data_IF_794169244646
#
_entry.id   IF_794169244646
#
_cell.length_a   1.000
_cell.length_b   1.000
_cell.length_c   1.000
_cell.angle_alpha   90.00
_cell.angle_beta   90.00
_cell.angle_gamma   90.00
#
_symmetry.space_group_name_H-M   'P 1'
#
loop_
_entity.id
_entity.type
_entity.pdbx_description
1 polymer ?
#
# COMPACT_ATOMS: atom_id res chain seq x y z
N UNK A 1 5.85 0.97 1.71
CA UNK A 1 6.10 0.26 2.99
C UNK A 1 5.64 -0.60 3.57
N UNK A 2 5.99 -1.38 4.35
CA UNK A 2 5.66 -2.35 4.61
C UNK A 2 5.61 -2.71 6.41
N UNK A 3 4.45 -3.65 6.63
CA UNK A 3 4.70 -3.81 8.14
C UNK A 3 6.19 -5.04 8.75
N UNK A 4 6.89 -3.60 9.78
CA UNK A 4 7.90 -3.92 10.12
C UNK A 4 7.98 -5.41 10.88
N UNK A 5 7.06 -5.88 11.33
CA UNK A 5 7.18 -6.86 11.77
C UNK A 5 7.72 -7.72 11.25
N UNK A 6 8.39 -8.66 11.79
CA UNK A 6 9.54 -10.47 11.20
C UNK A 6 8.63 -11.41 12.32
N UNK A 7 9.16 -12.08 11.50
CA UNK A 7 8.91 -14.17 12.11
C UNK A 7 9.85 -14.01 12.43
N UNK A 8 9.60 -15.33 13.74
CA UNK A 8 11.30 -16.13 14.37
C UNK A 8 12.38 -16.02 13.51
N UNK A 9 12.19 -16.38 12.21
CA UNK A 9 13.14 -16.90 10.89
C UNK A 9 13.50 -15.55 10.40
N UNK A 10 13.29 -14.34 10.85
CA UNK A 10 13.96 -12.68 10.48
C UNK A 10 13.18 -12.15 9.29
N UNK A 11 11.85 -13.03 8.61
CA UNK A 11 11.15 -12.86 7.32
C UNK A 11 10.12 -11.93 7.44
N UNK A 12 10.04 -11.20 6.67
CA UNK A 12 8.58 -10.49 7.17
C UNK A 12 7.60 -11.30 7.26
N UNK A 13 6.38 -10.86 8.53
CA UNK A 13 5.26 -11.46 8.76
C UNK A 13 4.50 -11.16 8.30
N UNK A 14 4.21 -9.92 6.74
CA UNK A 14 3.38 -9.49 6.24
C UNK A 14 3.76 -10.60 4.40
N UNK A 15 4.67 -11.10 4.20
CA UNK A 15 5.29 -11.86 3.04
C UNK A 15 5.09 -13.15 3.39
N UNK A 16 4.82 -13.65 4.84
CA UNK A 16 5.33 -15.26 5.65
C UNK A 16 4.36 -16.04 4.94
N UNK A 17 3.39 -15.88 3.82
CA UNK A 17 2.25 -16.54 3.39
C UNK A 17 2.40 -16.42 1.16
N UNK A 18 3.49 -15.52 0.82
CA UNK A 18 3.94 -16.21 -0.59
C UNK A 18 4.81 -17.51 -1.09
N UNK A 19 4.47 -17.46 -1.81
CA UNK A 19 5.68 -19.47 -2.51
C UNK A 19 6.55 -19.58 -1.58
N UNK A 20 7.86 -18.09 -1.74
CA UNK A 20 9.11 -17.77 -0.95
C UNK A 20 9.38 -17.23 0.41
N UNK A 21 7.81 -17.03 0.89
CA UNK A 21 7.51 -16.62 2.19
C UNK A 21 8.78 -16.23 2.82
N UNK A 22 9.04 -17.69 3.36
CA UNK A 22 10.47 -18.13 4.38
C UNK A 22 11.65 -16.68 4.44
N UNK A 23 12.19 -16.94 3.11
CA UNK A 23 13.26 -16.04 2.53
C UNK A 23 13.10 -14.28 2.55
N UNK A 24 12.01 -14.48 1.79
CA UNK A 24 11.76 -12.76 2.24
C UNK A 24 12.22 -11.99 3.30
N UNK A 25 13.34 -12.09 3.57
CA UNK A 25 14.10 -11.04 4.14
C UNK A 25 14.98 -9.59 4.69
N UNK A 26 14.61 -8.65 5.50
CA UNK A 26 14.95 -7.30 5.04
C UNK A 26 16.57 -7.51 4.61
N UNK A 27 17.10 -7.01 3.57
CA UNK A 27 18.02 -6.75 3.30
C UNK A 27 19.30 -6.93 4.64
N UNK A 28 20.16 -6.70 4.98
CA UNK A 28 20.97 -6.60 6.14
C UNK A 28 21.84 -5.11 5.88
N UNK A 29 22.14 -4.01 6.79
CA UNK A 29 22.84 -3.21 6.68
C UNK A 29 24.68 -3.62 6.94
N UNK A 30 25.62 -3.06 5.92
CA UNK A 30 27.00 -3.36 6.34
C UNK A 30 26.97 -3.16 7.67
N UNK A 31 27.90 -3.64 8.49
CA UNK A 31 28.42 -3.41 9.52
C UNK A 31 29.54 -2.11 9.72
N UNK A 32 29.00 -1.31 10.69
CA UNK A 32 29.23 0.17 10.83
C UNK A 32 28.86 1.01 9.79
N UNK A 33 27.86 1.01 9.07
CA UNK A 33 26.35 1.56 9.12
C UNK A 33 25.73 2.09 9.52
N UNK A 34 25.70 3.52 9.18
CA UNK A 34 25.11 4.33 10.25
C UNK A 34 23.31 4.46 9.48
N UNK A 35 22.39 3.82 10.54
CA UNK A 35 21.15 3.58 10.26
C UNK A 35 20.30 4.45 10.33
N UNK A 36 21.12 5.96 10.72
CA UNK A 36 20.06 7.29 10.53
C UNK A 36 20.31 8.48 9.94
N UNK A 37 21.39 8.05 8.58
CA UNK A 37 22.09 8.72 8.02
C UNK A 37 21.38 9.89 7.28
N UNK A 38 19.69 9.81 6.94
CA UNK A 38 18.48 10.98 6.06
C UNK A 38 17.20 11.18 7.07
N UNK A 39 16.94 12.19 7.30
CA UNK A 39 15.72 12.42 7.29
C UNK A 39 14.97 12.99 5.87
N UNK A 40 13.54 12.11 5.42
CA UNK A 40 12.54 12.36 4.88
C UNK A 40 11.34 12.84 5.38
N UNK A 41 10.10 13.26 4.67
CA UNK A 41 8.97 13.19 5.17
C UNK A 41 8.96 11.95 3.45
N UNK A 42 8.07 10.71 3.68
CA UNK A 42 7.71 10.26 2.68
C UNK A 42 6.25 10.43 2.61
N UNK A 43 5.61 10.24 1.31
CA UNK A 43 4.08 9.72 0.88
C UNK A 43 4.31 9.25 0.08
N UNK A 44 2.65 8.08 0.04
CA UNK A 44 2.81 6.86 -0.84
C UNK A 44 1.41 6.91 -0.66
N UNK A 45 0.53 6.49 -1.84
CA UNK A 45 -0.88 6.30 -1.98
C UNK A 45 -0.50 4.85 -2.71
N UNK A 46 -1.75 3.72 -2.40
CA UNK A 46 -1.84 2.64 -2.09
C UNK A 46 -3.16 2.01 -2.13
N UNK A 47 -3.67 0.99 -3.50
CA UNK A 47 -5.13 0.65 -3.37
C UNK A 47 -5.09 -0.58 -2.08
N UNK A 48 -6.22 -0.80 -1.68
CA UNK A 48 -6.24 -1.86 -0.11
C UNK A 48 -5.46 -3.19 -0.37
N UNK A 49 -5.52 -3.49 -1.64
CA UNK A 49 -5.25 -4.97 -1.78
C UNK A 49 -3.44 -5.19 -1.52
N UNK A 50 -2.83 -4.13 -2.35
CA UNK A 50 -1.34 -3.82 -2.33
C UNK A 50 -1.21 -3.36 -0.52
N UNK A 51 -1.95 -2.98 0.07
CA UNK A 51 -1.57 -2.20 1.30
C UNK A 51 -1.89 -3.70 2.65
N UNK A 52 -2.89 -4.17 2.06
CA UNK A 52 -2.65 -5.75 3.00
C UNK A 52 -1.97 -6.74 2.31
N UNK A 53 -1.61 -6.62 1.39
CA UNK A 53 0.00 -7.60 0.98
C UNK A 53 0.74 -7.33 1.89
N UNK A 54 1.51 -5.71 2.13
CA UNK A 54 2.25 -4.98 2.92
C UNK A 54 2.53 -5.39 4.40
N UNK A 55 0.97 -6.12 4.41
CA UNK A 55 0.57 -6.00 6.25
C UNK A 55 0.09 -4.87 7.03
N UNK A 56 0.16 -3.70 5.76
CA UNK A 56 -0.33 -2.49 6.33
C UNK A 56 -2.23 -2.92 6.67
N UNK A 57 -2.40 -3.19 7.97
CA UNK A 57 -3.31 -3.14 9.27
C UNK A 57 -4.80 -2.81 8.58
N UNK A 58 -5.66 -3.10 6.93
CA UNK A 58 -6.73 -2.84 6.71
C UNK A 58 -7.76 -3.12 7.60
N UNK A 59 -8.51 -2.30 8.33
CA UNK A 59 -10.20 -2.77 8.96
C UNK A 59 -10.79 -3.19 7.87
N UNK A 60 -12.05 -4.26 8.28
CA UNK A 60 -12.61 -4.24 7.66
C UNK A 60 -13.93 -3.22 6.50
N UNK A 61 -13.08 -3.07 5.53
CA UNK A 61 -13.58 -2.41 4.91
C UNK A 61 -14.85 -3.20 4.39
N UNK A 62 -16.41 -2.98 4.57
CA UNK A 62 -17.53 -3.94 4.44
C UNK A 62 -18.31 -2.37 3.59
N UNK A 63 -17.90 -2.62 2.00
CA UNK A 63 -18.62 -1.70 1.39
C UNK A 63 -18.17 -1.86 -0.02
N UNK A 64 -19.25 -1.74 -1.18
CA UNK A 64 -18.48 -1.43 -2.80
C UNK A 64 -17.85 -0.22 -2.94
N UNK A 65 -17.50 0.33 -2.02
CA UNK A 65 -16.60 2.19 -2.52
C UNK A 65 -15.25 1.74 -3.01
N UNK A 66 -14.79 2.83 -3.98
CA UNK A 66 -13.17 2.70 -3.99
C UNK A 66 -13.00 3.88 -2.99
N UNK A 67 -11.87 2.46 -2.61
CA UNK A 67 -11.25 2.99 -0.70
C UNK A 67 -9.61 2.63 -1.63
N UNK A 68 -9.17 3.53 -0.80
CA UNK A 68 -7.32 3.22 -0.77
C UNK A 68 -6.56 3.86 0.54
N UNK A 69 -5.37 3.52 0.30
CA UNK A 69 -5.01 4.00 1.76
C UNK A 69 -3.36 5.04 0.95
N UNK A 70 -3.74 5.92 1.93
CA UNK A 70 -2.47 6.94 2.09
C UNK A 70 -1.49 6.48 3.59
N UNK A 71 0.09 6.78 2.96
CA UNK A 71 0.56 6.58 4.00
C UNK A 71 1.63 7.97 3.74
N UNK A 72 2.15 8.76 5.15
CA UNK A 72 2.99 9.85 5.64
C UNK A 72 3.34 9.30 6.68
N UNK A 73 5.16 9.25 5.87
CA UNK A 73 6.26 9.14 7.12
C UNK A 73 7.36 9.53 7.25
N UNK A 74 7.47 10.34 8.31
CA UNK A 74 8.47 11.08 8.86
C UNK A 74 9.52 10.39 9.42
N UNK A 75 10.50 9.91 9.08
CA UNK A 75 11.19 9.18 9.06
C UNK A 75 12.97 9.61 9.40
N UNK A 76 13.27 8.98 10.10
CA UNK A 76 15.37 9.08 10.18
C UNK A 76 15.68 7.38 9.59
N UNK A 77 16.21 7.52 8.53
CA UNK A 77 16.96 6.17 8.08
C UNK A 77 17.77 5.69 6.86
N UNK A 78 18.59 4.75 6.79
CA UNK A 78 19.10 4.64 5.68
C UNK A 78 18.47 3.35 4.76
N UNK A 79 19.30 3.07 3.21
CA UNK A 79 18.55 2.15 2.53
C UNK A 79 19.90 1.26 2.10
N UNK A 80 19.24 0.19 1.67
CA UNK A 80 20.44 -0.97 1.48
C UNK A 80 19.54 -1.29 -0.03
N UNK A 81 20.56 -1.76 -0.72
CA UNK A 81 20.03 -1.87 -2.19
C UNK A 81 21.15 -2.90 -2.67
N UNK A 82 20.67 -4.19 -3.67
CA UNK A 82 21.45 -5.27 -3.81
C UNK A 82 21.12 -5.70 -5.13
N UNK A 83 21.92 -5.98 -6.00
CA UNK A 83 21.69 -6.14 -7.70
C UNK A 83 20.84 -7.40 -7.77
N UNK A 84 21.35 -8.75 -6.65
CA UNK A 84 20.57 -9.88 -6.76
C UNK A 84 19.32 -9.90 -5.37
N UNK A 85 17.82 -9.87 -5.88
CA UNK A 85 17.17 -10.08 -5.12
C UNK A 85 16.76 -10.89 -4.01
N UNK A 86 17.13 -10.57 -2.99
CA UNK A 86 16.39 -12.07 -1.80
C UNK A 86 14.96 -12.57 -2.22
N UNK A 87 15.51 -13.98 -1.74
CA UNK A 87 13.93 -15.02 -2.16
C UNK A 87 13.81 -14.56 -3.49
N UNK A 88 14.27 -14.13 -4.48
CA UNK A 88 13.70 -13.53 -5.76
C UNK A 88 13.05 -12.39 -5.98
N UNK A 89 12.70 -11.60 -4.87
CA UNK A 89 11.87 -10.50 -4.69
C UNK A 89 12.28 -9.55 -4.05
N UNK A 90 12.92 -9.52 -2.86
CA UNK A 90 13.49 -8.14 -2.30
C UNK A 90 14.71 -7.47 -2.99
N UNK A 91 14.94 -6.46 -3.33
CA UNK A 91 16.01 -5.82 -4.06
C UNK A 91 16.59 -4.98 -3.07
N UNK A 92 15.62 -4.15 -2.31
CA UNK A 92 16.45 -3.31 -1.48
C UNK A 92 15.24 -3.16 0.42
N UNK A 93 15.81 -2.60 1.32
CA UNK A 93 15.57 -2.61 2.21
C UNK A 93 15.89 -1.28 3.21
N UNK A 94 14.33 0.01 3.19
CA UNK A 94 14.86 0.83 4.28
C UNK A 94 15.01 0.24 5.53
N UNK A 95 15.79 0.74 6.04
CA UNK A 95 15.99 0.59 7.87
C UNK A 95 16.31 2.03 8.67
N UNK A 96 15.32 2.46 9.83
CA UNK A 96 15.05 3.49 10.22
C UNK A 96 13.95 3.26 11.20
N UNK A 97 14.37 4.69 11.93
CA UNK A 97 13.04 5.23 12.73
C UNK A 97 12.21 5.90 12.74
N UNK A 98 10.82 6.31 13.38
CA UNK A 98 10.23 7.31 13.26
C UNK A 98 8.74 7.24 13.42
N UNK A 99 7.60 8.02 12.91
CA UNK A 99 6.44 7.73 12.39
C UNK A 99 5.86 7.64 11.18
N UNK A 100 4.78 6.97 11.41
CA UNK A 100 3.86 6.60 9.98
C UNK A 100 2.30 6.59 10.75
N UNK A 101 1.78 7.29 9.72
CA UNK A 101 0.44 8.03 10.08
C UNK A 101 -0.50 7.47 8.42
N UNK A 102 -1.17 6.11 8.68
CA UNK A 102 -2.09 5.67 7.75
C UNK A 102 -3.59 6.05 7.71
N UNK A 103 -3.51 6.70 6.28
CA UNK A 103 -4.84 7.28 6.26
C UNK A 103 -6.21 5.88 5.28
N UNK A 104 -7.21 5.70 6.18
CA UNK A 104 -8.06 4.97 5.47
C UNK A 104 -9.02 5.68 4.70
N UNK A 105 -8.88 5.71 3.19
CA UNK A 105 -10.02 6.85 2.36
C UNK A 105 -10.66 5.79 1.77
N UNK A 106 -12.42 6.11 2.68
CA UNK A 106 -13.52 5.48 1.93
C UNK A 106 -14.48 6.27 1.46
N UNK A 107 -15.49 5.95 0.45
CA UNK A 107 -16.54 6.75 -0.12
C UNK A 107 -16.10 8.18 -0.67
N UNK A 108 -15.30 8.17 -1.89
CA UNK A 108 -14.76 9.32 -2.27
C UNK A 108 -15.91 9.45 -3.27
N UNK A 109 -16.47 10.94 -3.24
CA UNK A 109 -17.43 11.25 -4.05
C UNK A 109 -17.49 12.27 -5.13
N UNK A 110 -15.79 12.36 -5.32
CA UNK A 110 -15.31 13.16 -6.61
C UNK A 110 -13.55 12.91 -6.49
N UNK A 111 -13.15 13.62 -8.02
CA UNK A 111 -11.42 13.47 -8.41
C UNK A 111 -10.54 14.56 -7.70
N UNK A 112 -10.54 14.16 -6.11
CA UNK A 112 -10.01 15.36 -5.27
C UNK A 112 -8.39 15.18 -5.76
N UNK A 113 -7.30 16.14 -5.77
CA UNK A 113 -6.34 16.06 -5.44
C UNK A 113 -5.85 15.56 -3.84
N UNK A 114 -5.29 14.02 -3.50
CA UNK A 114 -5.34 14.16 -2.40
C UNK A 114 -4.17 14.92 -1.61
N UNK A 115 -4.24 15.59 -1.14
CA UNK A 115 -3.08 15.95 0.22
C UNK A 115 -3.86 16.24 1.34
N UNK A 116 -2.74 16.00 2.58
CA UNK A 116 -3.52 16.23 3.79
C UNK A 116 -4.53 17.35 4.24
N UNK A 117 -4.09 18.04 3.51
CA UNK A 117 -5.21 19.03 4.09
C UNK A 117 -6.42 19.51 3.15
N UNK A 118 -6.60 18.95 2.02
CA UNK A 118 -7.58 18.79 1.05
C UNK A 118 -8.87 17.22 1.64
N UNK A 119 -7.92 16.11 2.12
CA UNK A 119 -8.44 15.32 2.56
C UNK A 119 -9.52 15.54 3.81
N UNK A 120 -8.88 16.45 4.99
CA UNK A 120 -8.90 16.98 5.93
C UNK A 120 -10.35 18.20 5.93
N UNK A 121 -10.67 18.89 5.06
CA UNK A 121 -11.61 19.87 4.39
C UNK A 121 -12.77 18.91 3.39
N UNK A 122 -12.34 17.19 3.06
CA UNK A 122 -13.19 16.51 2.16
C UNK A 122 -14.41 15.91 3.34
N UNK A 123 -13.22 15.45 4.29
CA UNK A 123 -14.17 14.59 4.97
C UNK A 123 -14.94 15.90 6.41
N UNK A 124 -14.77 16.71 6.60
CA UNK A 124 -15.54 18.37 7.29
C UNK A 124 -16.55 18.16 6.02
N UNK A 125 -16.63 18.31 5.22
CA UNK A 125 -17.64 18.16 3.69
C UNK A 125 -18.80 16.86 3.77
N UNK A 126 -17.94 15.80 4.28
CA UNK A 126 -18.84 15.22 4.03
C UNK A 126 -18.70 13.91 2.79
N UNK A 127 -17.88 14.63 1.96
CA UNK A 127 -17.51 13.90 0.98
C UNK A 127 -16.58 12.59 0.48
N UNK A 128 -15.85 12.59 2.15
CA UNK A 128 -15.31 11.19 2.29
C UNK A 128 -15.26 11.21 3.80
N UNK A 129 -15.17 9.62 4.14
CA UNK A 129 -14.43 8.75 5.39
C UNK A 129 -13.76 8.51 4.87
N UNK A 130 -13.19 9.06 6.45
CA UNK A 130 -11.51 8.84 6.38
C UNK A 130 -11.11 8.82 7.61
N UNK A 131 -10.34 7.22 7.93
CA UNK A 131 -9.73 6.67 9.21
C UNK A 131 -8.40 7.04 9.11
N UNK A 132 -7.86 7.27 10.48
CA UNK A 132 -6.44 6.61 10.49
C UNK A 132 -5.61 6.47 11.56
N UNK A 133 -5.04 5.82 11.33
CA UNK A 133 -4.02 4.99 12.28
C UNK A 133 -2.63 5.76 12.61
N UNK A 134 -1.89 5.67 13.59
CA UNK A 134 -0.11 6.67 13.34
C UNK A 134 0.28 5.14 14.44
N UNK A 135 1.26 4.82 14.05
CA UNK A 135 2.66 4.26 14.14
C UNK A 135 4.20 4.75 14.81
N UNK A 136 4.52 4.30 15.79
CA UNK A 136 5.81 4.69 16.08
C UNK A 136 6.45 3.37 15.39
N UNK A 137 7.57 3.65 14.41
CA UNK A 137 8.36 2.60 14.40
C UNK A 137 9.70 2.82 14.57
N UNK A 138 10.41 1.84 15.22
CA UNK A 138 11.69 1.99 15.78
C UNK A 138 11.86 3.22 17.30
N UNK A 139 10.53 3.30 18.13
CA UNK A 139 10.59 4.08 19.04
C UNK A 139 9.67 3.42 19.92
N UNK A 140 11.08 3.01 21.48
CA UNK A 140 10.23 2.53 22.47
C UNK A 140 10.26 2.83 23.58
N UNK A 141 9.95 4.30 23.61
CA UNK A 141 10.36 5.29 24.55
C UNK A 141 8.60 5.65 25.32
N UNK A 142 7.93 5.11 26.37
CA UNK A 142 6.69 4.96 26.54
C UNK A 142 6.30 6.59 26.51
N UNK A 143 6.61 7.59 27.02
CA UNK A 143 6.34 8.94 26.67
C UNK A 143 6.03 9.60 25.66
N UNK A 144 7.01 8.81 24.85
CA UNK A 144 6.90 9.43 22.78
C UNK A 144 5.45 9.04 22.61
N UNK A 145 5.57 7.37 22.51
CA UNK A 145 4.27 6.89 22.32
C UNK A 145 2.84 7.21 22.92
N UNK A 146 2.73 7.30 24.10
CA UNK A 146 1.73 8.14 24.81
C UNK A 146 0.88 9.25 23.80
N UNK A 147 2.15 10.30 23.23
CA UNK A 147 1.65 11.31 22.91
C UNK A 147 1.29 10.82 21.57
N UNK A 148 0.95 9.76 20.99
CA UNK A 148 0.62 9.25 19.94
C UNK A 148 -1.02 9.26 19.88
N UNK A 149 -2.16 9.70 19.36
CA UNK A 149 -3.07 9.95 19.25
C UNK A 149 -3.70 8.30 18.29
N UNK A 150 -4.87 7.68 19.18
CA UNK A 150 -5.72 6.55 19.34
C UNK A 150 -5.93 6.51 17.11
N UNK A 151 -6.59 5.19 17.09
CA UNK A 151 -7.20 5.37 15.45
C UNK A 151 -8.46 5.84 15.87
N UNK A 152 -8.54 6.29 14.42
CA UNK A 152 -10.26 7.00 14.91
C UNK A 152 -10.42 7.53 13.41
N UNK A 153 -11.45 8.28 13.56
CA UNK A 153 -12.13 9.35 12.31
C UNK A 153 -11.15 10.15 12.19
N UNK A 154 -10.68 10.47 10.86
CA UNK A 154 -10.15 11.50 10.39
C UNK A 154 -10.81 13.01 10.25
N UNK A 155 -10.39 14.03 11.18
CA UNK A 155 -11.67 15.49 11.67
C UNK A 155 -10.63 16.57 11.49
N UNK A 156 -10.98 17.66 11.45
CA UNK A 156 -9.90 19.06 11.86
C UNK A 156 -9.40 18.75 13.20
N UNK A 157 -9.83 18.22 14.18
CA UNK A 157 -9.97 17.84 15.70
C UNK A 157 -8.37 16.92 15.67
N UNK A 158 -8.84 15.86 15.04
CA UNK A 158 -8.08 14.52 15.35
C UNK A 158 -6.38 15.10 14.19
N UNK A 159 -6.55 15.53 13.09
CA UNK A 159 -5.88 16.57 12.11
C UNK A 159 -4.20 17.02 12.79
N UNK A 160 -5.16 18.41 14.12
CA UNK A 160 -4.37 18.69 14.48
C UNK A 160 -3.74 18.01 15.55
N UNK A 161 -4.26 17.04 16.06
CA UNK A 161 -3.22 16.23 17.01
C UNK A 161 -2.27 15.35 16.60
N UNK A 162 -2.17 14.82 15.18
CA UNK A 162 -1.70 13.84 14.26
C UNK A 162 -0.62 15.30 13.95
N UNK A 163 -0.60 16.90 13.87
CA UNK A 163 0.36 17.32 13.37
C UNK A 163 1.26 17.63 14.49
N UNK A 164 0.76 17.78 16.15
CA UNK A 164 1.44 17.76 17.02
C UNK A 164 2.35 16.89 17.48
N UNK A 165 1.20 15.10 17.12
CA UNK A 165 2.55 14.47 17.39
C UNK A 165 3.22 13.57 16.36
N UNK A 166 3.44 14.61 14.83
CA UNK A 166 3.99 14.73 14.04
C UNK A 166 5.43 15.26 14.53
N UNK A 167 5.33 16.77 15.03
CA UNK A 167 5.97 17.62 16.00
C UNK A 167 6.54 17.04 16.58
N UNK A 168 6.12 16.00 18.06
CA UNK A 168 6.96 15.84 19.25
C UNK A 168 7.76 14.90 18.59
N UNK A 169 7.68 13.63 18.00
CA UNK A 169 8.25 13.06 17.57
C UNK A 169 9.48 13.16 16.66
N UNK A 170 9.62 14.13 15.39
CA UNK A 170 10.57 14.89 14.90
C UNK A 170 11.84 15.28 15.56
N UNK A 171 10.74 15.62 16.63
CA UNK A 171 11.85 16.47 18.35
C UNK A 171 12.61 15.39 18.67
N UNK A 172 11.86 14.63 19.00
CA UNK A 172 12.49 13.53 20.05
C UNK A 172 13.29 12.34 19.22
N UNK A 173 13.33 12.36 18.01
CA UNK A 173 14.05 11.41 16.77
C UNK A 173 15.64 12.66 16.50
N UNK A 174 15.73 13.66 16.42
CA UNK A 174 16.96 14.89 16.17
C UNK A 174 17.29 14.90 17.63
N UNK A 175 16.93 14.76 19.14
CA UNK A 175 17.36 14.87 20.02
C UNK A 175 18.10 13.45 21.05
N UNK A 176 17.78 12.14 20.87
CA UNK A 176 17.97 11.32 21.03
C UNK A 176 17.71 10.10 19.96
N UNK A 177 18.84 10.45 19.12
CA UNK A 177 18.99 9.39 17.96
C UNK A 177 19.32 8.44 18.60
N UNK A 178 20.19 8.04 19.36
CA UNK A 178 20.64 6.82 20.31
C UNK A 178 19.71 6.24 20.93
N UNK A 179 18.61 6.67 21.13
CA UNK A 179 17.69 5.67 22.15
C UNK A 179 16.49 5.21 20.72
N UNK A 180 16.82 5.37 19.25
CA UNK A 180 16.12 4.80 18.47
C UNK A 180 16.95 3.57 17.99
N UNK A 181 15.85 3.00 17.37
CA UNK A 181 15.70 1.16 16.95
C UNK A 181 15.43 1.16 15.62
N UNK A 182 16.93 0.55 14.57
CA UNK A 182 16.17 0.46 13.27
C UNK A 182 14.82 -0.53 13.18
N UNK A 183 14.38 -0.18 12.54
CA UNK A 183 13.41 -1.12 11.99
C UNK A 183 13.51 -1.46 10.39
N UNK A 184 13.26 -2.09 9.56
CA UNK A 184 13.07 -2.55 8.09
C UNK A 184 11.49 -1.50 7.84
N UNK A 185 10.81 -0.95 8.01
CA UNK A 185 9.89 0.03 7.20
C UNK A 185 9.35 0.18 6.21
N UNK A 186 10.08 -0.08 5.26
CA UNK A 186 9.62 -0.21 3.49
C UNK A 186 10.79 -1.22 2.85
N UNK A 187 10.31 -1.62 1.95
CA UNK A 187 11.53 -2.49 0.88
C UNK A 187 10.84 -2.46 -0.23
N UNK A 188 11.91 -2.51 -1.30
CA UNK A 188 11.95 -2.15 -2.58
C UNK A 188 12.10 -3.57 -3.08
N UNK A 189 10.55 -4.24 -3.79
CA UNK A 189 10.34 -5.30 -4.19
C UNK A 189 10.72 -5.13 -5.72
N UNK A 190 11.32 -6.56 -6.38
CA UNK A 190 11.16 -6.78 -7.69
C UNK A 190 9.85 -7.02 -8.11
N UNK A 191 8.86 -6.00 -8.76
CA UNK A 191 8.26 -6.09 -9.46
C UNK A 191 8.20 -7.27 -10.33
N UNK A 192 7.54 -7.92 -10.79
CA UNK A 192 7.99 -9.10 -12.20
C UNK A 192 7.59 -7.96 -13.27
N UNK A 193 8.31 -6.78 -13.22
CA UNK A 193 7.96 -5.53 -13.43
C UNK A 193 8.72 -5.71 -14.96
N UNK A 194 8.60 -6.16 -16.02
CA UNK A 194 8.09 -6.34 -17.39
C UNK A 194 6.94 -5.91 -17.25
N UNK A 195 6.03 -6.40 -16.66
CA UNK A 195 4.73 -5.61 -16.40
C UNK A 195 4.79 -4.25 -16.74
N UNK A 196 5.09 -3.60 -17.60
CA UNK A 196 5.28 -2.11 -17.77
C UNK A 196 3.42 -1.72 -17.14
N UNK A 197 3.39 -0.63 -16.66
CA UNK A 197 1.85 0.17 -16.34
C UNK A 197 1.23 0.36 -17.29
N UNK A 198 1.71 0.47 -18.63
CA UNK A 198 1.03 0.33 -19.68
C UNK A 198 0.56 -0.83 -20.93
N UNK A 199 1.25 -1.53 -20.37
CA UNK A 199 0.92 -2.98 -20.53
C UNK A 199 -0.02 -3.83 -19.62
N UNK A 200 -0.06 -3.27 -18.04
CA UNK A 200 -1.38 -4.04 -17.52
C UNK A 200 -2.57 -3.00 -17.69
N UNK A 201 -2.27 -1.73 -17.82
CA UNK A 201 -3.52 -1.33 -18.50
C UNK A 201 -4.09 -1.54 -19.58
N UNK A 202 -3.27 -1.81 -20.75
CA UNK A 202 -3.72 -2.47 -22.11
C UNK A 202 -4.40 -3.69 -22.10
N UNK A 203 -3.95 -4.57 -21.07
CA UNK A 203 -4.07 -6.02 -20.27
C UNK A 203 -5.87 -5.83 -19.62
N UNK A 204 -6.18 -4.75 -18.92
CA UNK A 204 -7.28 -3.97 -18.41
C UNK A 204 -8.24 -3.98 -19.78
N UNK A 205 -7.76 -3.49 -19.92
CA UNK A 205 -8.66 -2.78 -21.23
C UNK A 205 -9.04 -3.60 -22.68
N UNK A 206 -8.26 -4.47 -22.72
CA UNK A 206 -8.20 -5.89 -23.62
C UNK A 206 -9.45 -6.68 -22.45
N UNK A 207 -9.19 -6.98 -20.93
CA UNK A 207 -9.98 -7.49 -20.25
C UNK A 207 -11.67 -6.89 -20.48
N UNK A 208 -11.50 -5.62 -20.39
CA UNK A 208 -13.03 -5.12 -20.26
C UNK A 208 -13.61 -4.96 -22.12
N UNK A 209 -13.08 -5.27 -23.09
CA UNK A 209 -13.36 -5.27 -23.71
C UNK A 209 -14.04 -6.93 -24.39
N UNK A 210 -13.16 -7.62 -24.10
CA UNK A 210 -13.52 -9.28 -23.61
C UNK A 210 -14.81 -9.03 -22.90
N UNK A 211 -15.05 -8.45 -21.78
CA UNK A 211 -16.41 -8.32 -21.12
C UNK A 211 -17.41 -7.85 -21.72
N UNK A 212 -17.02 -6.71 -22.41
CA UNK A 212 -18.10 -5.74 -23.66
C UNK A 212 -18.54 -6.81 -24.52
N UNK A 213 -17.76 -7.63 -25.11
CA UNK A 213 -18.09 -8.50 -26.23
C UNK A 213 -18.85 -10.08 -25.52
N UNK A 214 -18.94 -9.89 -23.91
CA UNK A 214 -19.33 -10.93 -23.99
C UNK A 214 -18.42 -12.51 -24.11
N UNK A 215 -17.13 -12.30 -24.32
CA UNK A 215 -16.32 -13.66 -24.27
C UNK A 215 -16.07 -14.08 -22.47
N UNK A 216 -16.14 -15.29 -22.48
CA UNK A 216 -15.57 -15.95 -21.33
C UNK A 216 -14.44 -16.00 -20.80
N UNK A 217 -13.98 -15.68 -19.30
CA UNK A 217 -12.69 -15.42 -18.91
C UNK A 217 -11.54 -16.53 -20.06
N UNK A 218 -12.17 -17.96 -20.14
CA UNK A 218 -11.20 -18.96 -20.59
C UNK A 218 -10.63 -18.26 -22.14
N UNK A 219 -11.99 -18.01 -22.49
CA UNK A 219 -11.45 -17.54 -24.24
C UNK A 219 -10.89 -16.35 -24.29
N UNK A 220 -11.05 -15.10 -23.03
CA UNK A 220 -10.43 -14.02 -23.47
C UNK A 220 -8.53 -14.23 -22.79
N UNK A 221 -8.18 -15.52 -22.06
CA UNK A 221 -6.77 -15.84 -22.11
C UNK A 221 -6.17 -16.52 -23.05
N UNK A 222 -7.21 -17.46 -23.92
CA UNK A 222 -6.64 -18.28 -24.88
C UNK A 222 -6.45 -17.11 -25.84
N UNK A 223 -7.16 -16.46 -26.22
CA UNK A 223 -7.03 -15.34 -27.27
C UNK A 223 -6.18 -13.97 -27.24
N UNK A 224 -5.37 -13.90 -25.76
CA UNK A 224 -4.61 -13.05 -25.26
C UNK A 224 -2.80 -13.47 -26.14
N UNK A 225 -2.87 -14.84 -26.13
CA UNK A 225 -1.44 -15.57 -26.69
C UNK A 225 -0.38 -14.77 -25.87
N UNK A 226 -0.54 -14.58 -24.52
CA UNK A 226 0.69 -14.08 -23.59
C UNK A 226 1.04 -12.73 -23.80
N UNK A 227 0.05 -12.04 -24.53
CA UNK A 227 0.47 -10.59 -25.01
C UNK A 227 0.14 -9.43 -23.48
N UNK A 228 -0.90 -10.04 -22.70
CA UNK A 228 -1.45 -9.48 -21.74
C UNK A 228 -1.09 -10.41 -20.14
N UNK A 229 -0.95 -9.78 -19.00
CA UNK A 229 -0.59 -10.63 -17.69
C UNK A 229 -2.02 -11.58 -17.48
N UNK A 230 -2.25 -12.99 -17.45
CA UNK A 230 -3.04 -13.45 -16.96
C UNK A 230 -3.99 -13.15 -15.74
N UNK A 231 -3.06 -12.31 -14.86
CA UNK A 231 -3.92 -12.28 -13.38
C UNK A 231 -4.24 -11.00 -13.86
N UNK A 232 -3.82 -10.65 -14.65
CA UNK A 232 -4.44 -9.17 -14.70
C UNK A 232 -6.21 -9.38 -15.49
N UNK A 233 -5.86 -10.16 -16.04
CA UNK A 233 -7.17 -10.29 -16.94
C UNK A 233 -7.95 -10.91 -16.02
N UNK A 234 -7.49 -11.88 -15.45
CA UNK A 234 -8.54 -12.45 -14.22
C UNK A 234 -8.78 -11.50 -12.99
N UNK A 235 -8.15 -10.75 -12.56
CA UNK A 235 -8.71 -9.50 -11.63
C UNK A 235 -9.11 -8.34 -12.34
N UNK A 236 -9.08 -8.25 -13.91
CA UNK A 236 -10.53 -7.47 -14.39
C UNK A 236 -11.71 -8.06 -13.90
N UNK A 237 -11.73 -9.41 -14.78
CA UNK A 237 -12.74 -10.31 -14.75
C UNK A 237 -13.51 -10.34 -13.17
N UNK A 238 -12.47 -10.73 -12.22
CA UNK A 238 -13.62 -10.66 -10.54
C UNK A 238 -13.57 -9.01 -10.37
N UNK A 239 -13.19 -8.50 -10.49
CA UNK A 239 -13.79 -6.79 -10.46
C UNK A 239 -15.43 -6.82 -10.96
N UNK A 240 -15.96 -7.74 -11.65
CA UNK A 240 -17.42 -8.05 -12.18
C UNK A 240 -18.49 -9.71 -11.25
N UNK A 241 -17.18 -9.84 -10.71
CA UNK A 241 -17.98 -11.13 -9.84
C UNK A 241 -18.11 -12.43 -11.03
N UNK A 242 -17.04 -12.64 -11.97
CA UNK A 242 -17.03 -13.34 -13.04
C UNK A 242 -15.99 -14.36 -12.62
N UNK A 243 -16.56 -15.11 -12.00
CA UNK A 243 -15.75 -16.38 -11.47
C UNK A 243 -15.69 -17.68 -12.00
N UNK A 244 -16.35 -17.84 -12.94
CA UNK A 244 -16.06 -19.27 -13.07
C UNK A 244 -15.75 -18.79 -15.09
N UNK A 245 -14.47 -19.75 -15.22
CA UNK A 245 -13.74 -19.08 -16.35
C UNK A 245 -14.88 -19.16 -17.28
N UNK A 246 -15.75 -20.39 -17.53
CA UNK A 246 -16.50 -20.75 -18.70
C UNK A 246 -17.47 -19.89 -19.20
N UNK A 247 -18.31 -19.14 -17.81
CA UNK A 247 -19.17 -18.32 -17.93
C UNK A 247 -18.71 -17.69 -18.86
N UNK A 248 -19.87 -16.98 -19.99
CA UNK A 248 -20.31 -15.60 -20.39
C UNK A 248 -20.77 -14.56 -19.52
N UNK A 249 -19.69 -13.61 -19.36
CA UNK A 249 -20.24 -11.84 -18.86
C UNK A 249 -21.93 -12.21 -19.44
N UNK A 250 -22.53 -11.34 -18.37
CA UNK A 250 -24.18 -11.07 -18.16
C UNK A 250 -24.49 -9.77 -19.17
N UNK A 251 -25.80 -9.57 -19.57
CA UNK A 251 -26.14 -8.19 -20.13
C UNK A 251 -25.52 -6.91 -19.00
N UNK A 252 -26.07 -6.96 -18.21
CA UNK A 252 -25.73 -5.98 -16.85
C UNK A 252 -24.18 -5.63 -16.55
N UNK A 253 -23.22 -6.90 -16.13
CA UNK A 253 -21.65 -7.03 -16.64
C UNK A 253 -20.85 -6.06 -18.20
N UNK A 254 -21.82 -6.87 -18.98
CA UNK A 254 -21.42 -5.98 -20.69
C UNK A 254 -21.66 -4.28 -20.10
N UNK A 255 -22.47 -3.86 -19.95
CA UNK A 255 -22.82 -2.88 -19.40
C UNK A 255 -22.21 -1.63 -18.49
N UNK A 256 -21.97 -2.47 -17.26
CA UNK A 256 -21.04 -1.55 -16.78
C UNK A 256 -19.28 -1.99 -17.23
N UNK A 257 -18.66 -2.71 -17.74
CA UNK A 257 -17.37 -2.61 -18.55
C UNK A 257 -18.08 -1.37 -19.53
N UNK A 258 -19.17 -1.42 -20.09
CA UNK A 258 -18.97 -0.50 -21.27
C UNK A 258 -18.82 1.08 -20.50
N UNK A 259 -19.50 1.13 -19.62
CA UNK A 259 -19.73 2.47 -18.95
C UNK A 259 -17.80 2.59 -18.26
N UNK A 260 -17.65 1.40 -18.03
CA UNK A 260 -15.60 1.89 -17.44
C UNK A 260 -15.36 2.37 -18.83
N UNK A 261 -15.35 1.96 -20.14
CA UNK A 261 -14.35 2.07 -21.02
C UNK A 261 -14.74 3.96 -21.76
N UNK A 262 -15.87 4.18 -21.03
CA UNK A 262 -16.12 5.42 -21.49
C UNK A 262 -15.82 6.80 -20.91
N UNK A 263 -15.35 6.14 -19.51
CA UNK A 263 -14.72 7.11 -18.81
C UNK A 263 -13.05 7.36 -18.64
#
# INVERSE_FOLDING_TARGET
PINPTLTDKGAFSALAYDENGKELKPIPLDPGTDPFSQFRVLQSSFNIQVAANMGIGVGSISGNYSAFILSYEAMVFTEKIVESPIGGKIYGTRWGAGLRVILKVSEIKSNVNFNFGAIAASTELGLAKVEYEINGIGINKPDILAVLPGPGDFNFTNYKKILDAVDAVKTYMSQHTTDLQPKPFQVFVTDDSNKDIFTDTRGILYAMRNIVSRNSLITAINNSQNKYSISTIKSAYAKFQIFDENLEPTRDQKKLAEDFLNT
#
